data_IF_427844856844
#
_entry.id   IF_427844856844
#
_cell.length_a   1.000
_cell.length_b   1.000
_cell.length_c   1.000
_cell.angle_alpha   90.00
_cell.angle_beta   90.00
_cell.angle_gamma   90.00
#
_symmetry.space_group_name_H-M   'P 1'
#
loop_
_entity.id
_entity.type
_entity.pdbx_description
1 polymer ?
#
# COMPACT_ATOMS: atom_id res chain seq x y z
N UNK A 1 24.00 -15.90 -2.62
CA UNK A 1 23.00 -16.10 -2.62
C UNK A 1 22.52 -14.48 -2.38
N UNK A 2 22.51 -14.00 -3.49
CA UNK A 2 21.70 -12.09 -3.55
C UNK A 2 20.35 -12.17 -2.52
N UNK A 3 21.00 -11.45 -1.60
CA UNK A 3 19.80 -10.85 -0.30
C UNK A 3 18.97 -9.87 -1.28
N UNK A 4 18.02 -10.29 -1.81
CA UNK A 4 16.90 -9.60 -2.47
C UNK A 4 16.76 -8.66 -1.09
N UNK A 5 16.91 -7.80 -0.56
CA UNK A 5 16.40 -7.06 0.57
C UNK A 5 15.33 -5.58 -0.27
N UNK A 6 14.33 -6.53 0.59
CA UNK A 6 13.14 -5.26 0.07
C UNK A 6 13.03 -4.26 0.59
N UNK A 7 13.39 -3.13 -0.13
CA UNK A 7 12.87 -1.94 0.24
C UNK A 7 11.64 -1.47 0.95
N UNK A 8 11.75 -1.49 2.39
CA UNK A 8 10.36 -1.66 2.84
C UNK A 8 10.66 0.10 2.89
N UNK A 9 9.03 0.38 3.51
CA UNK A 9 8.05 1.64 3.60
C UNK A 9 9.00 2.25 4.80
N UNK A 10 8.96 3.45 4.69
CA UNK A 10 9.31 4.81 5.77
C UNK A 10 8.46 4.93 6.91
N UNK A 11 8.71 4.69 8.02
CA UNK A 11 7.71 4.82 9.22
C UNK A 11 7.24 6.55 9.11
N UNK A 12 6.27 6.86 8.80
CA UNK A 12 4.84 8.49 8.86
C UNK A 12 3.79 7.87 8.15
N UNK A 13 3.27 9.17 7.97
CA UNK A 13 2.20 9.36 7.31
C UNK A 13 2.28 9.26 5.86
N UNK A 14 1.23 8.20 4.91
CA UNK A 14 1.06 8.05 3.69
C UNK A 14 0.36 9.07 3.25
N UNK A 15 -0.96 9.39 3.98
CA UNK A 15 -2.42 9.60 3.48
C UNK A 15 -2.59 11.17 5.06
N UNK A 16 -2.43 12.33 4.30
CA UNK A 16 -2.54 12.99 5.49
C UNK A 16 -4.30 13.79 4.98
N UNK A 17 -5.24 13.72 5.17
CA UNK A 17 -6.59 13.86 5.02
C UNK A 17 -7.48 13.41 5.65
N UNK A 18 -8.95 14.22 5.44
CA UNK A 18 -10.22 13.65 5.41
C UNK A 18 -10.78 12.17 5.33
N UNK A 19 -10.11 10.99 5.22
CA UNK A 19 -10.56 9.98 4.82
C UNK A 19 -11.51 9.64 3.33
N UNK A 20 -11.69 10.57 2.92
CA UNK A 20 -12.65 10.53 1.48
C UNK A 20 -12.08 9.39 0.70
N UNK A 21 -12.84 8.74 0.47
CA UNK A 21 -12.60 7.00 -0.66
C UNK A 21 -11.86 7.50 -1.66
N UNK A 22 -12.19 8.76 -2.31
CA UNK A 22 -11.26 8.98 -3.47
C UNK A 22 -9.91 9.47 -3.12
N UNK A 23 -9.44 9.88 -2.16
CA UNK A 23 -8.28 10.50 -1.76
C UNK A 23 -7.24 9.43 -1.05
N UNK A 24 -8.37 8.54 -0.68
CA UNK A 24 -7.54 6.77 -0.31
C UNK A 24 -7.21 6.28 -1.44
N UNK A 25 -8.28 6.24 -2.70
CA UNK A 25 -8.00 5.35 -3.66
C UNK A 25 -6.63 5.92 -4.44
N UNK A 26 -6.71 6.86 -5.18
CA UNK A 26 -5.62 7.53 -5.36
C UNK A 26 -4.06 7.24 -4.48
N UNK A 27 -4.32 7.69 -3.53
CA UNK A 27 -3.02 7.86 -2.66
C UNK A 27 -2.21 6.45 -2.47
N UNK A 28 -3.35 5.88 -1.80
CA UNK A 28 -2.67 4.37 -1.69
C UNK A 28 -2.26 3.31 -2.89
N UNK A 29 -3.19 3.94 -4.23
CA UNK A 29 -2.87 3.49 -5.36
C UNK A 29 -1.38 3.38 -6.13
N UNK A 30 -1.17 5.30 -5.64
CA UNK A 30 -0.16 5.48 -5.48
C UNK A 30 1.67 5.27 -4.71
N UNK A 31 0.96 5.19 -3.87
CA UNK A 31 2.42 4.39 -2.95
C UNK A 31 2.46 3.14 -3.28
N UNK A 32 1.50 2.61 -3.76
CA UNK A 32 1.37 0.77 -4.01
C UNK A 32 2.34 0.66 -5.19
N UNK A 33 1.88 1.68 -6.23
CA UNK A 33 2.89 1.45 -7.21
C UNK A 33 4.59 2.67 -6.87
N UNK A 34 4.75 2.79 -6.31
CA UNK A 34 6.14 3.60 -5.53
C UNK A 34 6.79 2.40 -5.33
N UNK A 35 6.27 1.61 -4.14
CA UNK A 35 6.73 0.45 -3.99
C UNK A 35 7.46 -0.46 -5.10
N UNK A 36 6.28 -0.62 -5.53
CA UNK A 36 6.60 -1.59 -7.12
C UNK A 36 7.97 -0.91 -7.70
N UNK A 37 8.20 0.19 -7.89
CA UNK A 37 8.88 0.92 -8.87
C UNK A 37 10.29 0.70 -8.02
N UNK A 38 10.07 0.71 -6.71
CA UNK A 38 10.97 0.94 -5.61
C UNK A 38 12.19 -0.28 -5.95
N UNK A 39 11.19 -1.36 -5.23
CA UNK A 39 11.61 -2.78 -5.55
C UNK A 39 11.75 -3.68 -6.93
N UNK A 40 11.67 -2.67 -8.04
CA UNK A 40 12.06 -4.04 -9.46
C UNK A 40 13.01 -4.95 -9.42
N UNK A 41 14.32 -5.22 -8.23
CA UNK A 41 14.57 -6.35 -8.59
C UNK A 41 13.90 -7.56 -7.70
N UNK A 42 12.98 -7.42 -6.72
CA UNK A 42 12.44 -8.31 -6.41
C UNK A 42 11.08 -9.11 -7.29
N UNK A 43 10.91 -8.48 -8.52
CA UNK A 43 9.79 -8.54 -9.36
C UNK A 43 10.44 -9.44 -10.47
N UNK A 44 11.98 -9.87 -10.63
CA UNK A 44 13.09 -10.77 -11.80
C UNK A 44 12.36 -12.13 -11.95
N UNK A 45 12.32 -13.09 -10.48
CA UNK A 45 11.30 -14.25 -10.60
C UNK A 45 10.16 -14.61 -11.40
N UNK A 46 9.68 -15.53 -11.83
CA UNK A 46 8.73 -15.45 -12.40
C UNK A 46 7.34 -15.56 -11.46
N UNK A 47 7.29 -16.14 -10.33
CA UNK A 47 6.77 -16.01 -9.33
C UNK A 47 6.74 -14.28 -9.09
N UNK A 48 7.67 -13.71 -8.70
CA UNK A 48 7.56 -12.51 -8.38
C UNK A 48 7.13 -11.10 -9.17
N UNK A 49 7.24 -11.83 -10.62
CA UNK A 49 6.42 -10.98 -12.11
C UNK A 49 4.94 -11.21 -12.05
N UNK A 50 4.62 -12.45 -11.43
CA UNK A 50 2.86 -12.51 -11.01
C UNK A 50 2.76 -11.92 -10.14
N UNK A 51 3.01 -11.70 -8.63
CA UNK A 51 3.05 -11.01 -7.74
C UNK A 51 2.72 -8.99 -8.32
N UNK A 52 3.81 -9.18 -9.24
CA UNK A 52 4.07 -7.43 -9.41
C UNK A 52 2.74 -7.41 -10.30
N UNK A 53 1.97 -8.33 -10.80
CA UNK A 53 1.15 -7.82 -12.21
C UNK A 53 -0.10 -7.73 -11.30
N UNK A 54 -0.35 -9.21 -10.02
CA UNK A 54 -1.89 -8.52 -9.42
C UNK A 54 -1.62 -7.26 -8.79
N UNK A 55 -0.59 -6.71 -7.99
CA UNK A 55 -0.15 -5.34 -7.80
C UNK A 55 -0.40 -3.75 -8.40
N UNK A 56 -0.36 -4.55 -9.84
CA UNK A 56 -0.57 -3.54 -10.84
C UNK A 56 -1.93 -3.33 -11.76
N UNK A 57 -2.63 -4.60 -11.04
CA UNK A 57 -4.35 -4.89 -11.30
C UNK A 57 -4.95 -3.91 -10.30
N UNK A 58 -4.24 -4.12 -9.49
CA UNK A 58 -5.14 -3.83 -8.00
C UNK A 58 -4.85 -2.10 -8.02
N UNK A 59 -4.02 -1.64 -8.40
CA UNK A 59 -3.58 0.04 -8.75
C UNK A 59 -4.59 0.52 -9.86
N UNK A 60 -4.83 -0.29 -10.69
CA UNK A 60 -5.51 -0.46 -11.89
C UNK A 60 -6.73 0.44 -11.66
N UNK A 61 -7.75 -1.03 -10.69
CA UNK A 61 -8.82 -1.16 -10.04
C UNK A 61 -8.98 -0.27 -8.93
N UNK A 62 -8.16 0.44 -8.52
CA UNK A 62 -8.26 1.56 -7.96
C UNK A 62 -8.47 3.06 -8.52
N UNK A 63 -7.90 3.06 -9.16
CA UNK A 63 -8.10 4.73 -10.68
C UNK A 63 -9.82 4.61 -10.98
N UNK A 64 -9.61 3.12 -11.34
CA UNK A 64 -11.10 3.14 -12.23
C UNK A 64 -12.32 3.10 -11.01
N UNK A 65 -12.25 2.38 -10.18
CA UNK A 65 -13.15 2.85 -9.38
C UNK A 65 -13.90 3.75 -8.61
N UNK A 66 -14.98 3.96 -8.68
CA UNK A 66 -15.83 5.06 -8.25
C UNK A 66 -15.82 5.17 -6.90
N UNK A 67 -15.49 6.21 -6.79
CA UNK A 67 -15.24 6.45 -5.14
C UNK A 67 -16.90 6.39 -4.38
N UNK A 68 -17.89 6.41 -4.86
CA UNK A 68 -19.30 6.44 -4.35
C UNK A 68 -19.49 5.25 -4.27
N UNK A 69 -19.01 4.20 -4.91
CA UNK A 69 -19.07 2.95 -4.90
C UNK A 69 -19.33 2.32 -3.85
N UNK A 70 -20.25 1.49 -3.41
CA UNK A 70 -19.89 0.51 -1.73
C UNK A 70 -18.90 -0.31 -1.90
N UNK A 71 -18.10 -0.71 -3.23
CA UNK A 71 -17.13 -1.86 -3.66
C UNK A 71 -15.51 -1.14 -3.06
N UNK A 72 -15.62 0.15 -3.29
CA UNK A 72 -14.55 1.28 -3.09
C UNK A 72 -13.62 1.00 -2.11
N UNK A 73 -14.44 0.70 -0.78
CA UNK A 73 -14.40 0.44 0.60
C UNK A 73 -13.27 -1.12 0.36
N UNK A 74 -13.61 -1.76 -0.64
CA UNK A 74 -13.40 -3.48 -0.69
C UNK A 74 -12.29 -3.31 -1.23
N UNK A 75 -11.75 -2.55 -1.92
CA UNK A 75 -10.69 -2.03 -3.02
C UNK A 75 -9.52 -1.08 -2.31
N UNK A 76 -10.08 -0.23 -0.90
CA UNK A 76 -9.24 0.48 -0.10
C UNK A 76 -8.52 -0.95 0.70
N UNK A 77 -9.38 -1.46 1.08
CA UNK A 77 -8.93 -2.84 2.17
C UNK A 77 -8.32 -3.76 1.46
N UNK A 78 -7.94 -3.87 -0.02
CA UNK A 78 -7.21 -4.61 -0.65
C UNK A 78 -6.06 -4.31 -0.90
N UNK A 79 -5.81 -2.75 -0.78
CA UNK A 79 -4.49 -1.51 -1.18
C UNK A 79 -3.72 -2.18 0.41
N UNK A 80 -5.15 -1.19 1.21
CA UNK A 80 -3.77 -1.63 2.41
C UNK A 80 -3.76 -2.79 2.79
N UNK A 81 -3.92 -4.12 2.55
CA UNK A 81 -3.61 -5.26 3.01
C UNK A 81 -1.94 -5.50 2.54
N UNK A 82 -2.12 -5.10 0.75
CA UNK A 82 -0.90 -5.19 0.22
C UNK A 82 -0.04 -3.98 0.81
N UNK A 83 -0.08 -3.01 0.90
CA UNK A 83 0.91 -1.82 1.23
C UNK A 83 1.16 -2.72 2.86
N UNK A 84 0.38 -3.36 3.53
CA UNK A 84 1.68 -3.82 4.99
C UNK A 84 2.14 -4.79 4.73
N UNK A 85 2.49 -5.77 3.61
CA UNK A 85 3.32 -6.27 3.07
C UNK A 85 4.67 -5.68 3.09
N UNK A 86 4.97 -4.55 2.66
CA UNK A 86 5.96 -3.59 2.40
C UNK A 86 6.13 -3.08 3.72
N UNK A 87 5.80 -3.12 4.89
CA UNK A 87 6.05 -2.67 6.45
C UNK A 87 7.52 -3.34 6.65
N UNK A 88 8.20 -2.53 7.22
CA UNK A 88 9.33 -3.05 7.99
C UNK A 88 8.78 -3.62 9.16
N UNK A 89 9.84 -5.30 9.72
CA UNK A 89 9.38 -5.84 11.06
C UNK A 89 9.41 -5.23 11.75
N UNK A 90 8.19 -5.08 12.61
CA UNK A 90 7.49 -4.29 13.56
C UNK A 90 6.70 -3.19 13.67
N UNK A 91 6.22 -3.22 12.43
CA UNK A 91 6.07 -1.88 12.34
C UNK A 91 4.34 -2.72 11.18
N UNK A 92 3.25 -1.41 11.53
CA UNK A 92 2.37 -2.41 10.29
C UNK A 92 1.72 -0.95 9.81
N UNK A 93 1.18 -1.47 8.49
CA UNK A 93 0.30 -0.15 7.60
C UNK A 93 -1.48 -0.24 8.40
N UNK A 94 -1.78 1.54 8.44
CA UNK A 94 -3.18 1.72 8.92
C UNK A 94 -3.48 2.90 9.30
N UNK A 95 -4.23 3.13 9.80
CA UNK A 95 -4.18 4.46 10.89
C UNK A 95 -3.34 4.66 12.05
N UNK A 96 -3.04 5.64 12.42
CA UNK A 96 -2.25 6.29 13.69
C UNK A 96 -3.00 6.36 14.73
N UNK A 97 -2.64 5.46 15.62
CA UNK A 97 -3.09 5.27 16.80
C UNK A 97 -3.63 6.82 17.23
N UNK A 98 -3.18 7.96 17.43
CA UNK A 98 -3.39 8.72 18.25
C UNK A 98 -4.29 10.09 17.55
N UNK A 99 -4.45 9.97 16.16
CA UNK A 99 -4.94 11.03 15.79
C UNK A 99 -6.29 10.53 14.82
N UNK A 100 -6.22 9.37 14.34
CA UNK A 100 -7.09 8.65 13.56
C UNK A 100 -7.37 9.19 11.93
N UNK A 101 -6.48 10.33 11.67
CA UNK A 101 -6.90 10.81 10.47
C UNK A 101 -6.25 10.83 9.21
N UNK A 102 -4.52 10.25 10.26
CA UNK A 102 -3.62 10.02 9.18
C UNK A 102 -3.22 8.38 9.00
N UNK A 103 -2.90 7.79 7.67
CA UNK A 103 -2.85 6.44 7.16
C UNK A 103 -1.36 6.66 6.94
N UNK A 104 -0.71 5.50 7.62
CA UNK A 104 0.76 5.34 7.10
C UNK A 104 1.51 3.81 7.50
N UNK A 105 2.55 4.33 7.60
CA UNK A 105 3.62 3.22 8.50
C UNK A 105 3.73 3.66 9.65
N UNK A 106 3.69 2.50 10.87
CA UNK A 106 3.31 2.82 12.51
C UNK A 106 4.27 1.73 12.76
N UNK A 107 5.10 1.97 13.85
CA UNK A 107 5.58 1.28 14.84
C UNK A 107 4.51 0.85 15.52
N UNK A 108 4.54 -1.11 15.70
CA UNK A 108 3.64 -1.74 16.67
C UNK A 108 4.21 -1.74 17.66
N UNK A 109 3.34 -0.59 18.56
CA UNK A 109 3.54 -0.66 20.27
C UNK A 109 3.02 -1.82 20.96
N UNK A 110 4.79 -2.22 21.38
CA UNK A 110 4.54 -3.06 22.42
C UNK A 110 4.21 -3.11 23.73
#
# INVERSE_FOLDING_TARGET
MEKTTMRYAEIGTVIHGTGRTEDLLDSLASELEHHIQRNAEEWCSDDGRKRRDRYMTLVGDARETDPDDPDSIEVVLELMDTLSKFAPDGCYFGSHPGDGSDIGFWPNED
#
